data_IF_090112746780
#
_entry.id   IF_090112746780
#
_cell.length_a   1.000
_cell.length_b   1.000
_cell.length_c   1.000
_cell.angle_alpha   90.00
_cell.angle_beta   90.00
_cell.angle_gamma   90.00
#
_symmetry.space_group_name_H-M   'P 1'
#
loop_
_entity.id
_entity.type
_entity.pdbx_description
1 polymer ?
#
# COMPACT_ATOMS: atom_id res chain seq x y z
N UNK A 1 -11.67 45.54 19.39
CA UNK A 1 -12.83 46.08 18.65
C UNK A 1 -13.82 44.66 18.42
N UNK A 2 -14.60 43.99 19.43
CA UNK A 2 -15.30 42.94 19.06
C UNK A 2 -16.66 42.79 19.00
N UNK A 3 -17.18 43.68 17.99
CA UNK A 3 -18.55 43.70 18.32
C UNK A 3 -19.23 44.01 16.75
N UNK A 4 -19.21 43.94 15.62
CA UNK A 4 -19.42 44.53 14.30
C UNK A 4 -19.77 43.43 13.14
N UNK A 5 -19.61 42.41 13.54
CA UNK A 5 -20.19 41.74 12.18
C UNK A 5 -20.69 40.19 13.20
N UNK A 6 -21.69 40.17 13.71
CA UNK A 6 -22.81 39.18 14.28
C UNK A 6 -23.99 39.92 14.53
N UNK A 7 -24.39 40.37 13.71
CA UNK A 7 -25.76 41.22 13.63
C UNK A 7 -26.67 41.27 12.27
N UNK A 8 -26.19 40.36 11.29
CA UNK A 8 -27.08 40.60 9.86
C UNK A 8 -27.36 39.37 9.30
N UNK A 9 -27.52 37.84 9.44
CA UNK A 9 -27.96 37.35 8.51
C UNK A 9 -28.27 35.92 9.37
N UNK A 10 -29.41 35.66 10.35
CA UNK A 10 -30.45 34.64 10.19
C UNK A 10 -30.58 34.39 9.04
N UNK A 11 -31.04 33.07 8.32
CA UNK A 11 -31.45 32.28 7.44
C UNK A 11 -30.29 32.61 5.78
N UNK A 12 -29.67 31.88 5.54
CA UNK A 12 -29.00 31.21 4.53
C UNK A 12 -28.78 30.00 5.02
N UNK A 13 -29.46 29.08 4.53
CA UNK A 13 -29.52 27.27 5.24
C UNK A 13 -28.28 26.95 4.95
N UNK A 14 -28.15 25.52 6.00
CA UNK A 14 -27.53 24.53 5.84
C UNK A 14 -26.19 24.73 4.96
N UNK A 15 -25.40 25.19 5.50
CA UNK A 15 -23.89 25.25 5.13
C UNK A 15 -23.00 24.04 4.80
N UNK A 16 -23.55 23.17 3.18
CA UNK A 16 -22.53 22.23 3.08
C UNK A 16 -21.25 22.79 3.22
N UNK A 17 -20.47 22.31 4.32
CA UNK A 17 -18.49 22.43 4.16
C UNK A 17 -18.88 21.88 2.71
N UNK A 18 -18.07 22.81 1.88
CA UNK A 18 -16.83 21.52 0.81
C UNK A 18 -16.62 20.53 1.68
N UNK A 19 -16.85 19.47 1.23
CA UNK A 19 -15.76 17.86 1.33
C UNK A 19 -14.45 19.04 0.63
N UNK A 20 -13.64 19.30 1.39
CA UNK A 20 -12.22 19.40 0.87
C UNK A 20 -11.62 18.12 0.46
N UNK A 21 -10.90 18.05 -0.60
CA UNK A 21 -10.82 16.53 -0.96
C UNK A 21 -9.47 16.53 -0.14
N UNK A 22 -9.39 15.89 0.87
CA UNK A 22 -8.39 15.71 1.70
C UNK A 22 -7.49 14.96 0.86
N UNK A 23 -5.92 15.56 0.62
CA UNK A 23 -4.94 14.72 0.00
C UNK A 23 -4.98 13.76 0.54
N UNK A 24 -5.44 13.41 1.63
CA UNK A 24 -5.16 11.65 2.41
C UNK A 24 -6.16 10.84 1.65
N UNK A 25 -7.52 11.39 0.47
CA UNK A 25 -8.27 10.48 0.06
C UNK A 25 -7.35 9.22 -1.24
N UNK A 26 -6.37 9.82 -1.45
CA UNK A 26 -5.64 9.00 -3.21
C UNK A 26 -4.57 8.07 -2.42
N UNK A 27 -5.24 6.86 -2.79
CA UNK A 27 -3.74 6.33 -2.88
C UNK A 27 -2.74 6.91 -3.15
N UNK A 28 -1.48 6.47 -2.27
CA UNK A 28 -0.04 6.61 -2.86
C UNK A 28 1.30 5.89 -3.01
N UNK A 29 1.25 5.42 -4.00
CA UNK A 29 2.46 3.88 -4.67
C UNK A 29 3.53 4.09 -3.85
N UNK A 30 4.42 5.00 -3.06
CA UNK A 30 5.44 5.50 -2.58
C UNK A 30 5.40 5.18 -1.06
N UNK A 31 4.68 5.92 -0.56
CA UNK A 31 3.88 5.85 1.07
C UNK A 31 3.31 4.48 0.93
N UNK A 32 2.20 4.46 0.88
CA UNK A 32 1.25 3.15 1.15
C UNK A 32 1.68 1.38 0.90
N UNK A 33 2.71 1.46 -0.61
CA UNK A 33 3.23 0.48 -1.05
C UNK A 33 4.84 0.47 -0.82
N UNK A 34 5.43 1.50 -0.03
CA UNK A 34 7.33 1.34 -0.15
C UNK A 34 7.62 1.81 -1.49
N UNK A 35 7.13 1.95 -2.51
CA UNK A 35 7.37 2.18 -4.15
C UNK A 35 8.15 0.79 -4.85
N UNK A 36 7.41 -0.59 -3.78
CA UNK A 36 7.37 -1.72 -4.54
C UNK A 36 6.66 -2.02 -4.98
N UNK A 37 5.31 -1.42 -5.31
CA UNK A 37 3.95 -2.04 -5.35
C UNK A 37 2.84 -0.89 -6.35
N UNK A 38 1.44 -1.08 -7.14
CA UNK A 38 0.59 -0.12 -6.87
C UNK A 38 -0.33 -0.22 -5.76
N UNK A 39 -1.01 1.13 -5.18
CA UNK A 39 -1.73 0.74 -4.36
C UNK A 39 -3.26 1.04 -5.24
N UNK A 40 -3.71 0.71 -4.88
CA UNK A 40 -5.37 0.11 -5.09
C UNK A 40 -6.10 0.52 -4.05
N UNK A 41 -7.51 0.97 -4.17
CA UNK A 41 -8.69 1.14 -3.65
C UNK A 41 -8.88 2.35 -3.29
N UNK A 42 -9.76 2.19 -2.07
CA UNK A 42 -10.65 4.01 -1.77
C UNK A 42 -10.30 3.87 -0.01
N UNK A 43 -10.52 4.57 0.52
CA UNK A 43 -10.77 5.32 2.08
C UNK A 43 -11.96 4.45 2.33
N UNK A 44 -13.28 4.21 1.56
CA UNK A 44 -14.38 3.91 1.50
C UNK A 44 -14.24 2.40 1.35
N UNK A 45 -13.64 1.68 0.49
CA UNK A 45 -13.57 0.26 0.30
C UNK A 45 -12.49 -0.59 0.69
N UNK A 46 -11.35 0.08 1.41
CA UNK A 46 -10.03 -0.06 1.44
C UNK A 46 -9.10 0.10 1.02
N UNK A 47 -8.09 -0.36 1.21
CA UNK A 47 -6.72 0.35 0.40
C UNK A 47 -5.68 -1.07 0.45
N UNK A 48 -5.56 -1.91 -0.59
CA UNK A 48 -4.26 -2.48 -0.72
C UNK A 48 -3.28 -2.05 -1.97
N UNK A 49 -2.08 -3.23 -1.62
CA UNK A 49 -1.28 -2.96 -2.38
C UNK A 49 -1.10 -4.18 -3.15
N UNK A 50 -0.75 -3.94 -4.60
CA UNK A 50 -0.24 -5.02 -6.07
C UNK A 50 1.32 -4.76 -5.84
N UNK A 51 2.16 -5.84 -5.56
CA UNK A 51 3.60 -5.39 -5.03
C UNK A 51 4.11 -6.04 -6.45
N UNK A 52 5.07 -5.29 -6.86
CA UNK A 52 6.12 -5.34 -8.02
C UNK A 52 6.61 -7.06 -7.69
N UNK A 53 7.23 -7.66 -8.74
CA UNK A 53 7.89 -8.68 -8.49
C UNK A 53 8.95 -8.89 -7.90
N UNK A 54 9.15 -9.94 -6.84
CA UNK A 54 10.12 -10.13 -5.90
C UNK A 54 9.65 -9.80 -4.30
N UNK A 55 8.70 -8.43 -4.32
CA UNK A 55 8.21 -8.05 -3.02
C UNK A 55 6.73 -8.45 -2.47
N UNK A 56 6.86 -8.44 -1.37
CA UNK A 56 5.00 -9.00 -0.69
C UNK A 56 5.39 -8.23 0.68
N UNK A 57 3.78 -8.69 1.31
CA UNK A 57 3.52 -8.05 2.50
C UNK A 57 2.04 -7.22 1.91
N UNK A 58 1.73 -6.63 3.62
CA UNK A 58 1.12 -5.62 3.53
C UNK A 58 1.09 -4.70 2.10
N UNK A 59 1.83 -4.23 2.72
CA UNK A 59 2.89 -2.96 2.12
C UNK A 59 3.64 -2.99 0.63
N UNK A 60 4.14 -4.10 0.46
CA UNK A 60 5.24 -4.55 -0.24
C UNK A 60 6.21 -3.94 0.52
N UNK A 61 6.49 -4.59 1.96
CA UNK A 61 7.63 -4.42 2.59
C UNK A 61 8.96 -5.16 2.59
N UNK A 62 8.45 -6.43 2.60
CA UNK A 62 9.28 -7.74 2.28
C UNK A 62 9.75 -7.78 0.91
N UNK A 63 11.28 -8.87 0.92
CA UNK A 63 11.58 -9.23 -0.71
C UNK A 63 11.47 -10.49 -0.34
N UNK A 64 10.92 -10.67 -1.27
CA UNK A 64 11.05 -12.33 -1.75
C UNK A 64 12.34 -13.06 -1.54
N UNK A 65 12.84 -13.68 -0.77
CA UNK A 65 13.79 -14.08 -0.41
C UNK A 65 14.27 -14.96 -2.09
N UNK A 66 13.49 -15.69 -2.79
CA UNK A 66 13.62 -16.37 -3.95
C UNK A 66 13.50 -15.48 -5.39
N UNK A 67 13.55 -14.42 -5.17
CA UNK A 67 13.35 -13.36 -6.33
C UNK A 67 14.68 -13.72 -7.56
N UNK A 68 15.93 -14.16 -6.91
CA UNK A 68 17.00 -13.98 -7.91
C UNK A 68 17.35 -15.76 -7.13
N UNK A 69 16.74 -16.55 -8.47
CA UNK A 69 16.57 -18.59 -8.73
C UNK A 69 18.31 -19.18 -8.27
N UNK A 70 19.25 -18.20 -8.43
CA UNK A 70 20.27 -18.74 -7.72
C UNK A 70 20.85 -19.26 -6.21
N UNK A 71 19.82 -18.95 -5.80
CA UNK A 71 19.91 -19.60 -4.13
C UNK A 71 19.68 -21.31 -4.24
N UNK A 72 19.57 -22.19 -5.42
CA UNK A 72 19.06 -23.74 -5.56
C UNK A 72 20.21 -24.47 -6.37
N UNK A 73 21.50 -23.68 -6.58
CA UNK A 73 22.57 -23.82 -7.60
C UNK A 73 21.64 -24.37 -9.19
N UNK A 74 20.62 -24.25 -9.78
CA UNK A 74 19.86 -24.37 -11.02
C UNK A 74 19.69 -25.90 -10.64
N UNK A 75 19.68 -26.28 -8.99
CA UNK A 75 19.25 -28.08 -9.11
C UNK A 75 17.53 -27.99 -8.06
N UNK A 76 17.02 -27.32 -8.16
CA UNK A 76 15.66 -27.25 -7.57
C UNK A 76 15.12 -25.85 -7.70
N UNK A 77 13.97 -25.17 -6.96
CA UNK A 77 13.45 -24.24 -7.11
C UNK A 77 13.61 -24.33 -5.42
N UNK A 78 13.43 -22.72 -5.66
CA UNK A 78 13.38 -22.30 -4.48
C UNK A 78 11.90 -22.15 -4.04
N UNK A 79 11.56 -21.82 -2.76
CA UNK A 79 10.45 -21.83 -1.61
C UNK A 79 10.77 -21.49 -0.10
N UNK A 80 9.55 -21.07 0.24
CA UNK A 80 9.55 -20.51 1.76
C UNK A 80 9.34 -18.54 1.45
N UNK A 81 10.08 -18.21 2.89
CA UNK A 81 9.88 -16.79 3.03
C UNK A 81 11.20 -16.60 3.51
N UNK A 82 11.50 -15.01 4.38
CA UNK A 82 12.58 -14.71 4.42
C UNK A 82 13.16 -15.66 5.68
N UNK A 83 12.30 -16.34 6.64
CA UNK A 83 13.04 -17.25 7.73
C UNK A 83 12.43 -19.14 7.99
N UNK A 84 12.24 -19.15 6.65
CA UNK A 84 11.83 -20.93 5.82
C UNK A 84 12.22 -21.07 4.74
N UNK A 85 13.35 -20.19 4.31
CA UNK A 85 13.81 -20.62 3.33
C UNK A 85 14.33 -21.83 2.60
N UNK A 86 14.11 -22.91 2.00
CA UNK A 86 14.40 -23.83 1.94
C UNK A 86 14.57 -24.39 -0.28
N UNK A 87 15.30 -25.21 -0.38
CA UNK A 87 15.06 -25.46 -1.89
C UNK A 87 14.36 -27.05 -1.56
N UNK A 88 13.44 -27.24 -2.87
CA UNK A 88 12.84 -27.99 -3.69
C UNK A 88 13.82 -28.88 -4.69
N UNK A 89 15.09 -29.94 -4.22
CA UNK A 89 15.60 -30.62 -5.24
C UNK A 89 15.23 -31.32 -6.12
N UNK A 90 15.29 -30.95 -7.36
CA UNK A 90 15.03 -31.49 -8.77
C UNK A 90 15.49 -33.28 -8.60
N UNK A 91 14.69 -34.33 -8.95
CA UNK A 91 15.17 -35.71 -8.88
C UNK A 91 16.45 -36.45 -8.88
N UNK A 92 17.05 -36.79 -7.82
CA UNK A 92 18.66 -36.94 -8.27
C UNK A 92 19.38 -35.88 -7.51
N UNK A 93 19.46 -34.69 -6.72
CA UNK A 93 19.95 -33.91 -6.06
C UNK A 93 19.86 -33.72 -4.84
#
# INVERSE_FOLDING_TARGET
MWTAIVLLSFIIGAQAFPKQPSKFDSCNDALDCNNHGKCVGSPEEGRYCVCDHGYYGLNCQLLDPCIDAINCNGNGKCAGGVEDLHCECFDGW
#
